data_IF_542152789156
#
_entry.id   IF_542152789156
#
_cell.length_a   1.000
_cell.length_b   1.000
_cell.length_c   1.000
_cell.angle_alpha   90.00
_cell.angle_beta   90.00
_cell.angle_gamma   90.00
#
_symmetry.space_group_name_H-M   'P 1'
#
loop_
_entity.id
_entity.type
_entity.pdbx_description
1 polymer ?
#
# COMPACT_ATOMS: atom_id res chain seq x y z
N UNK A 1 -5.78 9.08 16.59
CA UNK A 1 -6.57 7.91 16.26
C UNK A 1 -6.22 7.46 14.85
N UNK A 2 -6.50 6.20 14.54
CA UNK A 2 -6.18 5.62 13.24
C UNK A 2 -7.19 6.07 12.20
N UNK A 3 -7.18 7.36 11.90
CA UNK A 3 -8.10 7.95 10.95
C UNK A 3 -7.57 7.81 9.53
N UNK A 4 -6.31 7.37 9.43
CA UNK A 4 -5.55 7.34 8.18
C UNK A 4 -5.78 8.61 7.36
N UNK A 5 -5.13 9.70 7.83
CA UNK A 5 -5.25 11.06 7.27
C UNK A 5 -6.70 11.55 7.30
N UNK A 6 -6.89 12.84 7.06
CA UNK A 6 -8.22 13.40 7.11
C UNK A 6 -8.73 13.69 5.72
N UNK A 7 -8.02 13.11 4.76
CA UNK A 7 -8.31 13.26 3.33
C UNK A 7 -8.64 14.72 3.01
N UNK A 8 -7.71 15.58 3.41
CA UNK A 8 -7.92 17.01 3.58
C UNK A 8 -6.89 17.44 4.60
N UNK A 9 -5.69 16.95 4.38
CA UNK A 9 -4.58 17.13 5.29
C UNK A 9 -3.34 17.31 4.47
N UNK A 10 -3.61 17.76 3.24
CA UNK A 10 -2.64 17.81 2.17
C UNK A 10 -1.74 16.59 2.22
N UNK A 11 -2.25 15.50 1.71
CA UNK A 11 -1.67 14.21 1.96
C UNK A 11 -1.78 13.34 0.71
N UNK A 12 -0.65 12.85 0.19
CA UNK A 12 -0.54 12.26 -1.13
C UNK A 12 -0.64 10.74 -1.15
N UNK A 13 -1.72 10.22 -1.71
CA UNK A 13 -1.87 8.79 -1.89
C UNK A 13 -1.37 8.38 -3.26
N UNK A 14 -0.06 8.33 -3.41
CA UNK A 14 0.55 7.89 -4.65
C UNK A 14 0.40 6.38 -4.76
N UNK A 15 -0.06 5.90 -5.94
CA UNK A 15 -0.41 4.50 -6.17
C UNK A 15 0.55 3.51 -5.54
N UNK A 16 0.07 2.90 -4.47
CA UNK A 16 0.85 1.97 -3.69
C UNK A 16 0.71 0.56 -4.26
N UNK A 17 1.60 -0.33 -3.86
CA UNK A 17 1.64 -1.67 -4.41
C UNK A 17 0.92 -2.66 -3.50
N UNK A 18 -0.11 -3.28 -4.06
CA UNK A 18 -0.89 -4.29 -3.36
C UNK A 18 -1.50 -5.23 -4.40
N UNK A 19 -2.19 -6.26 -3.96
CA UNK A 19 -2.48 -7.41 -4.81
C UNK A 19 -3.86 -7.97 -4.50
N UNK A 20 -4.30 -8.95 -5.29
CA UNK A 20 -5.65 -9.48 -5.18
C UNK A 20 -5.92 -10.00 -3.77
N UNK A 21 -6.89 -9.35 -3.15
CA UNK A 21 -7.24 -9.57 -1.76
C UNK A 21 -8.33 -10.63 -1.63
N UNK A 22 -9.54 -10.26 -2.03
CA UNK A 22 -10.66 -11.18 -2.08
C UNK A 22 -11.67 -10.65 -3.09
N UNK A 23 -12.04 -11.45 -4.07
CA UNK A 23 -12.88 -10.96 -5.15
C UNK A 23 -14.37 -11.13 -4.83
N UNK A 24 -14.67 -11.93 -3.81
CA UNK A 24 -16.05 -12.10 -3.39
C UNK A 24 -16.50 -10.86 -2.65
N UNK A 25 -15.58 -10.34 -1.86
CA UNK A 25 -15.80 -9.17 -1.04
C UNK A 25 -15.45 -7.90 -1.80
N UNK A 26 -14.27 -7.92 -2.39
CA UNK A 26 -13.75 -6.76 -3.06
C UNK A 26 -12.28 -6.58 -2.76
N UNK A 27 -11.51 -6.00 -3.68
CA UNK A 27 -10.07 -5.87 -3.51
C UNK A 27 -9.70 -4.81 -2.48
N UNK A 28 -8.90 -5.21 -1.50
CA UNK A 28 -8.30 -4.27 -0.56
C UNK A 28 -6.92 -3.87 -1.03
N UNK A 29 -6.29 -2.94 -0.32
CA UNK A 29 -4.96 -2.47 -0.68
C UNK A 29 -4.23 -1.99 0.56
N UNK A 30 -3.22 -2.73 0.97
CA UNK A 30 -2.38 -2.29 2.06
C UNK A 30 -1.18 -1.60 1.45
N UNK A 31 -0.95 -0.37 1.84
CA UNK A 31 0.02 0.45 1.15
C UNK A 31 1.39 0.27 1.77
N UNK A 32 2.30 -0.37 1.04
CA UNK A 32 3.66 -0.58 1.50
C UNK A 32 4.27 0.72 1.96
N UNK A 33 4.52 0.77 3.25
CA UNK A 33 5.18 1.90 3.87
C UNK A 33 6.56 2.06 3.26
N UNK A 34 7.14 0.94 2.85
CA UNK A 34 8.43 0.95 2.17
C UNK A 34 8.30 1.70 0.84
N UNK A 35 7.11 1.64 0.25
CA UNK A 35 6.85 2.33 -1.00
C UNK A 35 6.67 3.83 -0.75
N UNK A 36 5.74 4.18 0.13
CA UNK A 36 5.48 5.58 0.44
C UNK A 36 6.70 6.28 1.03
N UNK A 37 7.40 5.60 1.91
CA UNK A 37 8.54 6.18 2.58
C UNK A 37 9.71 6.43 1.64
N UNK A 38 9.85 5.59 0.62
CA UNK A 38 10.85 5.82 -0.42
C UNK A 38 10.47 7.04 -1.25
N UNK A 39 9.19 7.41 -1.19
CA UNK A 39 8.68 8.56 -1.93
C UNK A 39 9.12 9.84 -1.26
N UNK A 40 9.02 9.84 0.06
CA UNK A 40 9.45 10.96 0.88
C UNK A 40 10.94 11.10 0.78
N UNK A 41 11.55 9.93 0.66
CA UNK A 41 12.99 9.78 0.56
C UNK A 41 13.66 10.20 1.86
N UNK A 42 12.91 10.14 2.95
CA UNK A 42 13.40 10.62 4.23
C UNK A 42 13.28 9.54 5.30
N UNK A 43 13.55 9.92 6.53
CA UNK A 43 13.52 8.99 7.65
C UNK A 43 12.09 8.53 7.92
N UNK A 44 11.98 7.34 8.49
CA UNK A 44 10.69 6.75 8.82
C UNK A 44 9.94 7.62 9.83
N UNK A 45 10.69 8.49 10.51
CA UNK A 45 10.10 9.39 11.48
C UNK A 45 9.45 10.58 10.79
N UNK A 46 9.88 10.89 9.58
CA UNK A 46 9.37 12.06 8.89
C UNK A 46 7.96 11.79 8.45
N UNK A 47 7.73 10.54 8.12
CA UNK A 47 6.39 10.05 7.83
C UNK A 47 5.43 10.37 8.97
N UNK A 48 5.67 9.78 10.14
CA UNK A 48 4.76 9.95 11.28
C UNK A 48 4.75 11.39 11.79
N UNK A 49 5.87 12.09 11.65
CA UNK A 49 5.96 13.49 12.04
C UNK A 49 5.09 14.36 11.11
N UNK A 50 4.95 13.91 9.87
CA UNK A 50 4.18 14.64 8.87
C UNK A 50 2.73 14.17 8.89
N UNK A 51 2.57 12.86 8.90
CA UNK A 51 1.26 12.24 8.92
C UNK A 51 1.10 11.37 10.16
N UNK A 52 0.91 11.98 11.35
CA UNK A 52 0.68 11.24 12.60
C UNK A 52 -0.71 10.62 12.60
N UNK A 53 -1.42 10.89 11.52
CA UNK A 53 -2.76 10.41 11.29
C UNK A 53 -2.73 9.02 10.67
N UNK A 54 -1.53 8.47 10.51
CA UNK A 54 -1.36 7.16 9.90
C UNK A 54 -0.39 6.33 10.75
N UNK A 55 -0.44 5.01 10.58
CA UNK A 55 0.41 4.10 11.29
C UNK A 55 0.64 2.82 10.54
N UNK A 56 1.70 2.16 10.96
CA UNK A 56 2.30 1.09 10.19
C UNK A 56 1.81 -0.28 10.63
N UNK A 57 1.95 -1.23 9.72
CA UNK A 57 1.67 -2.62 9.99
C UNK A 57 2.66 -3.45 9.19
N UNK A 58 2.70 -4.73 9.44
CA UNK A 58 3.55 -5.63 8.68
C UNK A 58 2.94 -6.97 8.47
N UNK A 59 3.05 -7.39 7.24
CA UNK A 59 2.83 -8.75 6.89
C UNK A 59 4.22 -9.36 6.66
N UNK A 60 4.34 -10.68 6.63
CA UNK A 60 5.64 -11.31 6.33
C UNK A 60 6.07 -11.11 4.88
N UNK A 61 7.37 -10.96 4.62
CA UNK A 61 7.88 -10.80 3.25
C UNK A 61 7.30 -11.85 2.32
N UNK A 62 7.37 -13.09 2.78
CA UNK A 62 6.82 -14.24 2.07
C UNK A 62 5.36 -14.01 1.65
N UNK A 63 4.64 -13.22 2.43
CA UNK A 63 3.22 -12.94 2.19
C UNK A 63 3.02 -12.07 0.96
N UNK A 64 3.55 -10.85 1.02
CA UNK A 64 3.37 -9.88 -0.05
C UNK A 64 3.92 -10.44 -1.35
N UNK A 65 5.08 -11.08 -1.27
CA UNK A 65 5.72 -11.65 -2.46
C UNK A 65 4.81 -12.69 -3.12
N UNK A 66 4.16 -13.52 -2.31
CA UNK A 66 3.35 -14.61 -2.80
C UNK A 66 2.25 -14.14 -3.75
N UNK A 67 1.56 -13.07 -3.38
CA UNK A 67 0.46 -12.56 -4.17
C UNK A 67 0.97 -11.88 -5.44
N UNK A 68 2.00 -11.06 -5.28
CA UNK A 68 2.51 -10.24 -6.38
C UNK A 68 3.18 -11.11 -7.43
N UNK A 69 4.03 -12.00 -6.96
CA UNK A 69 4.74 -12.92 -7.84
C UNK A 69 3.75 -13.76 -8.65
N UNK A 70 2.56 -13.97 -8.10
CA UNK A 70 1.53 -14.76 -8.76
C UNK A 70 0.77 -13.92 -9.77
N UNK A 71 0.69 -12.62 -9.51
CA UNK A 71 -0.05 -11.72 -10.38
C UNK A 71 0.80 -11.31 -11.57
N UNK A 72 2.09 -11.60 -11.47
CA UNK A 72 3.04 -11.24 -12.51
C UNK A 72 3.03 -12.25 -13.65
N UNK A 73 1.86 -12.82 -13.89
CA UNK A 73 1.65 -13.65 -15.06
C UNK A 73 1.15 -12.77 -16.19
N UNK A 74 0.30 -11.81 -15.82
CA UNK A 74 -0.19 -10.80 -16.75
C UNK A 74 0.79 -9.63 -16.81
N UNK A 75 1.02 -9.01 -15.67
CA UNK A 75 1.89 -7.85 -15.59
C UNK A 75 3.33 -8.28 -15.34
N UNK A 76 4.23 -7.31 -15.31
CA UNK A 76 5.63 -7.58 -15.05
C UNK A 76 6.19 -6.58 -14.06
N UNK A 77 6.75 -7.08 -12.97
CA UNK A 77 7.35 -6.23 -11.96
C UNK A 77 8.60 -6.89 -11.41
N UNK A 78 9.74 -6.54 -11.98
CA UNK A 78 11.02 -7.10 -11.58
C UNK A 78 11.51 -6.50 -10.29
N UNK A 79 10.87 -5.43 -9.85
CA UNK A 79 11.14 -4.83 -8.55
C UNK A 79 10.91 -5.86 -7.44
N UNK A 80 10.38 -7.00 -7.85
CA UNK A 80 10.13 -8.14 -6.99
C UNK A 80 11.43 -8.77 -6.50
N UNK A 81 12.55 -8.38 -7.12
CA UNK A 81 13.87 -8.75 -6.63
C UNK A 81 14.04 -8.44 -5.15
N UNK A 82 13.38 -7.37 -4.72
CA UNK A 82 13.45 -6.91 -3.35
C UNK A 82 12.83 -7.91 -2.38
N UNK A 83 11.74 -8.54 -2.79
CA UNK A 83 11.00 -9.44 -1.92
C UNK A 83 11.39 -10.88 -2.19
N UNK A 84 11.42 -11.69 -1.14
CA UNK A 84 11.90 -13.06 -1.26
C UNK A 84 11.23 -13.93 -0.20
N UNK A 85 10.65 -15.08 -0.59
CA UNK A 85 9.98 -15.98 0.34
C UNK A 85 10.94 -16.85 1.16
N UNK A 86 12.23 -16.70 0.91
CA UNK A 86 13.23 -17.37 1.72
C UNK A 86 13.68 -16.43 2.83
N UNK A 87 12.78 -15.51 3.16
CA UNK A 87 13.07 -14.48 4.13
C UNK A 87 11.80 -13.80 4.59
N UNK A 88 11.77 -13.48 5.87
CA UNK A 88 10.64 -12.80 6.46
C UNK A 88 11.12 -11.57 7.20
N UNK A 89 11.91 -10.75 6.52
CA UNK A 89 12.51 -9.57 7.14
C UNK A 89 11.50 -8.44 7.22
N UNK A 90 10.27 -8.89 7.17
CA UNK A 90 9.06 -8.07 7.10
C UNK A 90 9.13 -6.90 6.13
N UNK A 91 7.94 -6.46 5.77
CA UNK A 91 7.75 -5.34 4.88
C UNK A 91 7.44 -4.15 5.74
N UNK A 92 6.59 -3.31 5.21
CA UNK A 92 5.83 -2.38 6.00
C UNK A 92 4.63 -1.99 5.18
N UNK A 93 3.53 -1.78 5.85
CA UNK A 93 2.31 -1.41 5.18
C UNK A 93 1.59 -0.37 6.00
N UNK A 94 0.82 0.46 5.34
CA UNK A 94 0.01 1.45 6.01
C UNK A 94 -1.38 1.42 5.42
N UNK A 95 -2.33 1.64 6.29
CA UNK A 95 -3.74 1.49 5.97
C UNK A 95 -4.21 2.58 5.06
N UNK A 96 -4.76 2.10 3.98
CA UNK A 96 -5.27 2.92 2.92
C UNK A 96 -6.50 3.73 3.35
N UNK A 97 -6.80 4.76 2.58
CA UNK A 97 -7.78 5.76 3.01
C UNK A 97 -9.19 5.40 2.55
N UNK A 98 -10.18 6.21 2.93
CA UNK A 98 -11.55 5.97 2.49
C UNK A 98 -11.65 6.15 0.99
N UNK A 99 -11.01 7.21 0.48
CA UNK A 99 -10.85 7.43 -0.95
C UNK A 99 -10.37 6.18 -1.62
N UNK A 100 -9.33 5.62 -1.06
CA UNK A 100 -8.61 4.52 -1.65
C UNK A 100 -9.37 3.20 -1.50
N UNK A 101 -9.92 2.97 -0.33
CA UNK A 101 -10.82 1.84 -0.10
C UNK A 101 -12.03 1.91 -1.02
N UNK A 102 -12.45 3.11 -1.35
CA UNK A 102 -13.52 3.31 -2.31
C UNK A 102 -12.98 3.21 -3.74
N UNK A 103 -11.83 3.82 -3.94
CA UNK A 103 -11.15 3.84 -5.22
C UNK A 103 -10.90 2.42 -5.71
N UNK A 104 -10.05 1.74 -4.97
CA UNK A 104 -9.62 0.39 -5.29
C UNK A 104 -10.68 -0.64 -4.88
N UNK A 105 -11.28 -0.45 -3.70
CA UNK A 105 -12.23 -1.41 -3.18
C UNK A 105 -13.50 -1.50 -4.01
N UNK A 106 -14.09 -0.35 -4.32
CA UNK A 106 -15.31 -0.32 -5.11
C UNK A 106 -14.99 -0.30 -6.60
N UNK A 107 -13.69 -0.37 -6.90
CA UNK A 107 -13.16 -0.25 -8.26
C UNK A 107 -13.79 0.93 -9.00
N UNK A 108 -13.35 2.13 -8.66
CA UNK A 108 -13.86 3.34 -9.28
C UNK A 108 -12.72 4.22 -9.75
N UNK A 109 -12.77 4.55 -11.03
CA UNK A 109 -11.74 5.35 -11.65
C UNK A 109 -12.27 5.92 -12.96
N UNK A 110 -12.87 7.09 -12.87
CA UNK A 110 -13.45 7.74 -14.04
C UNK A 110 -12.87 9.14 -14.19
N UNK A 111 -11.65 9.29 -13.69
CA UNK A 111 -10.97 10.57 -13.64
C UNK A 111 -9.56 10.33 -13.12
N UNK A 112 -8.87 11.38 -12.73
CA UNK A 112 -7.65 11.22 -11.94
C UNK A 112 -8.07 10.78 -10.54
N UNK A 113 -7.89 9.48 -10.22
CA UNK A 113 -8.50 8.81 -9.07
C UNK A 113 -8.55 9.64 -7.80
N UNK A 114 -9.77 9.81 -7.30
CA UNK A 114 -10.06 10.63 -6.14
C UNK A 114 -11.40 10.21 -5.55
N UNK A 115 -11.51 8.91 -5.27
CA UNK A 115 -12.76 8.28 -4.82
C UNK A 115 -13.78 8.29 -5.96
#
# INVERSE_FOLDING_TARGET
>A
SDVFEFEFSETPLLPSYNIQVSVAQGPRNWLLLSDVLKKLKMSSRIFRSNFPNVEIVTIAEAEFYRQVSASLLFSSSKDLEAFNPESKELLDLVEFTNEIQTLLGSSVEWLHPSD
#
